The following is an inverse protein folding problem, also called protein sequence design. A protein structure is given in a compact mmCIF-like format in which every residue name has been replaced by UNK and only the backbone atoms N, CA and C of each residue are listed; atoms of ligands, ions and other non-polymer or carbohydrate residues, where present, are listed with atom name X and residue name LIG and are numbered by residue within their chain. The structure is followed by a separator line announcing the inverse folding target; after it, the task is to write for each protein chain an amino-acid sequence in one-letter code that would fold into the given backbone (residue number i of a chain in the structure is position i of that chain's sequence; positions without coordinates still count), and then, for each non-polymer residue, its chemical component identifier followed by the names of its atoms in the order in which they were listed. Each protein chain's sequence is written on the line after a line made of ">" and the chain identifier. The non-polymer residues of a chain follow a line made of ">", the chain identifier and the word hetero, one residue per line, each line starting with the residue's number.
data_IF_336671306719
#
_entry.id   IF_336671306719
#
_cell.length_a   1.000
_cell.length_b   1.000
_cell.length_c   1.000
_cell.angle_alpha   90.00
_cell.angle_beta   90.00
_cell.angle_gamma   90.00
#
_symmetry.space_group_name_H-M   'P 1'
#
loop_
_entity.id
_entity.type
_entity.pdbx_description
1 polymer ?
#
# COMPACT_ATOMS: atom_id res chain seq x y z
N UNK A 1 9.52 30.23 51.93
CA UNK A 1 9.42 28.21 51.02
C UNK A 1 8.27 27.94 50.23
N UNK A 2 8.09 27.97 49.11
CA UNK A 2 8.99 27.63 47.85
C UNK A 2 8.54 28.29 46.53
N UNK A 3 9.54 28.35 46.12
CA UNK A 3 9.34 29.67 44.99
C UNK A 3 9.29 28.30 43.33
N UNK A 4 7.63 28.84 42.99
CA UNK A 4 7.43 27.57 41.86
C UNK A 4 8.16 28.10 40.87
N UNK A 5 9.15 27.97 40.49
CA UNK A 5 10.12 28.57 39.33
C UNK A 5 9.44 28.23 38.07
N UNK A 6 8.94 28.74 37.08
CA UNK A 6 8.79 28.33 35.56
C UNK A 6 9.66 27.42 35.05
N UNK A 7 9.21 26.28 34.45
CA UNK A 7 9.99 25.69 33.42
C UNK A 7 8.58 24.95 32.77
N UNK A 8 8.51 26.07 31.86
CA UNK A 8 7.67 26.25 31.00
C UNK A 8 8.66 26.86 29.68
N UNK A 9 9.49 26.08 28.98
CA UNK A 9 10.09 26.12 27.96
C UNK A 9 11.14 25.17 27.60
N UNK A 10 11.09 24.10 27.02
CA UNK A 10 11.87 22.65 26.75
C UNK A 10 10.73 21.61 25.79
N UNK A 11 9.26 22.19 25.73
CA UNK A 11 8.73 21.70 24.53
C UNK A 11 8.50 21.40 22.98
N UNK A 12 9.42 22.49 22.64
CA UNK A 12 9.40 22.99 21.29
C UNK A 12 10.55 22.66 20.70
N UNK A 13 11.25 21.58 20.23
CA UNK A 13 12.71 21.31 19.83
C UNK A 13 12.05 19.67 19.28
N UNK A 14 11.24 18.94 19.37
CA UNK A 14 11.14 17.74 18.54
C UNK A 14 11.10 17.76 16.95
N UNK A 15 12.10 17.46 15.98
CA UNK A 15 12.07 17.38 14.96
C UNK A 15 11.44 16.65 14.53
N UNK A 16 9.93 16.64 13.70
CA UNK A 16 9.42 15.98 13.06
C UNK A 16 9.95 15.47 11.39
N UNK A 17 10.68 13.98 12.21
CA UNK A 17 11.10 12.89 11.16
C UNK A 17 9.57 12.42 10.65
N UNK A 18 10.19 13.16 9.31
CA UNK A 18 9.13 11.93 8.53
C UNK A 18 9.12 10.29 8.35
N UNK A 19 7.85 10.31 8.89
CA UNK A 19 7.68 8.61 8.62
C UNK A 19 8.15 7.82 7.19
N UNK A 20 9.14 7.10 6.85
CA UNK A 20 8.59 6.35 5.72
C UNK A 20 7.28 5.77 5.18
N UNK A 21 6.76 5.92 4.77
CA UNK A 21 5.24 5.83 5.07
C UNK A 21 4.03 6.75 4.19
N UNK A 22 4.55 8.35 3.91
CA UNK A 22 4.12 9.06 3.13
C UNK A 22 3.42 8.66 2.02
N UNK A 23 2.13 8.19 1.53
CA UNK A 23 1.42 7.21 0.48
C UNK A 23 1.79 8.06 -0.88
N UNK A 24 2.75 7.17 -1.40
CA UNK A 24 2.67 7.79 -2.97
C UNK A 24 2.27 8.43 -3.43
N UNK A 25 1.97 9.69 -3.91
CA UNK A 25 1.03 10.84 -4.38
C UNK A 25 0.75 10.06 -5.52
N UNK A 26 -0.07 9.27 -5.58
CA UNK A 26 -1.08 7.92 -6.82
C UNK A 26 -1.69 9.11 -8.21
N UNK A 27 -0.52 9.50 -9.48
CA UNK A 27 -0.69 10.41 -10.34
C UNK A 27 -1.91 9.60 -11.12
N UNK A 28 -3.18 9.56 -10.28
CA UNK A 28 -4.35 9.12 -11.22
C UNK A 28 -5.08 7.99 -10.17
N UNK A 29 -6.22 7.28 -10.88
CA UNK A 29 -6.79 6.03 -10.20
C UNK A 29 -6.00 4.85 -10.63
N UNK A 30 -5.54 3.99 -9.55
CA UNK A 30 -4.65 2.77 -9.76
C UNK A 30 -5.64 2.45 -10.77
N UNK A 31 -4.40 1.13 -12.00
CA UNK A 31 -4.91 0.72 -12.99
C UNK A 31 -4.55 -0.69 -12.96
N UNK A 32 -4.62 -1.86 -13.47
CA UNK A 32 -4.55 -3.58 -13.27
C UNK A 32 -5.74 -3.84 -13.62
N UNK A 33 -5.40 -5.43 -13.20
CA UNK A 33 -6.27 -6.85 -13.37
C UNK A 33 -6.45 -7.14 -11.67
N UNK A 34 -8.01 -7.75 -11.41
CA UNK A 34 -8.38 -8.50 -10.45
C UNK A 34 -8.54 -9.89 -10.22
N UNK A 35 -8.65 -10.77 -9.64
CA UNK A 35 -8.89 -12.08 -9.67
C UNK A 35 -10.57 -12.72 -9.62
N UNK A 36 -11.20 -11.27 -9.35
CA UNK A 36 -12.88 -11.46 -9.52
C UNK A 36 -13.66 -12.35 -10.24
N UNK A 37 -13.17 -12.13 -11.75
CA UNK A 37 -13.54 -13.14 -12.56
C UNK A 37 -13.82 -14.15 -12.52
N UNK A 38 -12.65 -15.16 -11.92
CA UNK A 38 -12.30 -15.99 -11.30
C UNK A 38 -12.82 -16.60 -10.65
N UNK A 39 -13.59 -15.96 -9.87
CA UNK A 39 -13.97 -16.54 -7.93
C UNK A 39 -13.16 -17.00 -7.41
N UNK A 40 -13.49 -18.58 -6.46
CA UNK A 40 -12.78 -19.07 -5.78
C UNK A 40 -12.00 -20.11 -7.14
N UNK A 41 -12.05 -20.01 -8.04
CA UNK A 41 -11.18 -20.75 -9.37
C UNK A 41 -9.68 -19.86 -9.27
N UNK A 42 -9.42 -19.35 -8.45
CA UNK A 42 -8.07 -18.45 -8.76
C UNK A 42 -6.93 -19.57 -8.33
N UNK A 43 -5.57 -19.43 -9.07
CA UNK A 43 -4.62 -20.40 -8.67
C UNK A 43 -3.03 -19.05 -9.15
N UNK A 44 -2.54 -19.63 -8.84
CA UNK A 44 -0.91 -19.26 -8.83
C UNK A 44 -1.15 -19.15 -10.71
N UNK A 45 -0.84 -20.27 -11.48
CA UNK A 45 -0.97 -19.91 -12.67
C UNK A 45 -1.62 -18.67 -13.12
N UNK A 46 -3.39 -19.10 -12.91
CA UNK A 46 -4.00 -17.92 -13.54
C UNK A 46 -3.21 -16.27 -13.12
N UNK A 47 -3.00 -16.48 -11.73
CA UNK A 47 -2.20 -14.63 -11.39
C UNK A 47 -0.90 -14.50 -11.63
N UNK A 48 0.18 -15.73 -12.14
CA UNK A 48 1.33 -15.58 -13.02
C UNK A 48 0.98 -15.25 -14.43
N UNK A 49 -0.47 -15.43 -15.11
CA UNK A 49 -0.56 -15.20 -16.39
C UNK A 49 -0.93 -13.38 -16.43
N UNK A 50 -1.74 -13.26 -15.52
CA UNK A 50 -2.06 -12.23 -15.96
C UNK A 50 -1.52 -10.92 -15.57
N UNK A 51 -0.37 -11.19 -14.73
CA UNK A 51 1.06 -10.53 -14.21
C UNK A 51 1.65 -10.38 -15.69
N UNK A 52 2.05 -11.15 -16.31
CA UNK A 52 2.74 -11.57 -17.32
C UNK A 52 2.03 -10.82 -18.47
N UNK A 53 1.32 -10.64 -18.54
CA UNK A 53 0.05 -9.93 -19.40
C UNK A 53 0.44 -8.74 -19.11
N UNK A 54 0.68 -8.06 -18.22
CA UNK A 54 0.52 -6.71 -17.19
C UNK A 54 1.38 -6.48 -17.74
N UNK A 55 2.83 -6.73 -17.93
CA UNK A 55 4.01 -6.39 -17.73
C UNK A 55 4.25 -5.62 -18.99
N UNK A 56 4.29 -5.68 -20.53
CA UNK A 56 4.07 -4.60 -21.41
C UNK A 56 3.47 -3.72 -21.20
N UNK A 57 2.14 -4.03 -20.36
CA UNK A 57 1.10 -2.45 -20.32
C UNK A 57 1.44 -1.47 -19.08
N UNK A 58 2.70 -1.96 -17.90
CA UNK A 58 3.13 -1.66 -16.73
C UNK A 58 3.58 0.19 -17.58
N UNK A 59 4.35 0.71 -18.34
CA UNK A 59 4.79 2.15 -18.85
C UNK A 59 3.45 2.65 -19.16
N UNK A 60 2.27 2.09 -19.20
CA UNK A 60 0.75 2.74 -19.28
C UNK A 60 0.52 2.83 -17.84
N UNK A 61 0.91 2.85 -16.78
CA UNK A 61 0.27 2.68 -15.67
C UNK A 61 -0.48 1.19 -14.94
N UNK A 62 -0.42 0.46 -15.96
CA UNK A 62 -0.90 -0.80 -15.64
C UNK A 62 -0.23 -1.82 -14.73
N UNK A 63 -0.45 -1.59 -13.29
CA UNK A 63 1.00 -1.82 -12.30
C UNK A 63 0.30 -2.62 -10.99
N UNK A 64 -1.03 -2.88 -10.95
CA UNK A 64 -1.57 -3.99 -10.16
C UNK A 64 -2.40 -5.21 -10.23
N UNK A 65 -1.99 -6.39 -9.56
CA UNK A 65 -2.09 -7.30 -9.93
C UNK A 65 -3.03 -7.67 -8.48
N UNK A 66 -4.88 -7.93 -8.95
CA UNK A 66 -5.53 -7.94 -7.35
C UNK A 66 -5.64 -9.69 -6.85
N UNK A 67 -5.54 -10.06 -5.97
CA UNK A 67 -5.99 -11.38 -6.06
C UNK A 67 -7.47 -10.89 -4.83
N UNK A 68 -8.36 -11.44 -5.45
CA UNK A 68 -9.46 -11.33 -4.47
C UNK A 68 -9.68 -12.27 -3.89
N UNK A 69 -11.02 -12.80 -3.24
CA UNK A 69 -11.06 -13.72 -1.99
C UNK A 69 -10.92 -15.33 -2.37
N UNK A 70 -10.67 -16.32 -1.81
CA UNK A 70 -11.04 -17.45 -1.69
C UNK A 70 -9.26 -18.02 -1.98
N UNK A 71 -8.08 -16.89 -2.15
CA UNK A 71 -6.69 -17.97 -2.29
C UNK A 71 -6.62 -18.06 -1.13
N UNK A 72 -6.82 -18.12 0.07
CA UNK A 72 -5.64 -18.27 1.28
C UNK A 72 -6.27 -19.71 1.39
N UNK A 73 -5.47 -20.61 2.27
CA UNK A 73 -5.57 -21.78 2.72
C UNK A 73 -6.54 -22.07 3.54
N UNK A 74 -7.91 -23.20 4.20
CA UNK A 74 -8.64 -23.01 5.13
C UNK A 74 -7.77 -22.62 6.42
N UNK A 75 -8.70 -22.10 7.46
CA UNK A 75 -7.78 -22.17 8.51
C UNK A 75 -7.98 -23.44 9.39
#
# INVERSE_FOLDING_TARGET
>A
MRMITAAAAAFLAMPLVALPGAAETISGPPMGWSSRALGCSVSESAVRQAADALAPLAPLGYRYVVIDGCWQAPQ
#
